data_IF_706050397126
#
_entry.id   IF_706050397126
#
_cell.length_a   1.000
_cell.length_b   1.000
_cell.length_c   1.000
_cell.angle_alpha   90.00
_cell.angle_beta   90.00
_cell.angle_gamma   90.00
#
_symmetry.space_group_name_H-M   'P 1'
#
loop_
_entity.id
_entity.type
_entity.pdbx_description
1 polymer ?
#
# COMPACT_ATOMS: atom_id res chain seq x y z
N UNK A 1 8.45 -0.94 -18.51
CA UNK A 1 9.42 -1.87 -17.97
C UNK A 1 9.21 -2.46 -16.74
N UNK A 2 9.27 -3.60 -16.67
CA UNK A 2 9.07 -4.36 -14.93
C UNK A 2 9.34 -6.09 -15.27
N UNK A 3 10.29 -6.14 -13.61
CA UNK A 3 10.30 -7.56 -13.37
C UNK A 3 9.80 -8.09 -12.09
N UNK A 4 9.55 -9.26 -12.58
CA UNK A 4 9.08 -9.73 -11.24
C UNK A 4 9.26 -11.57 -11.20
N UNK A 5 9.47 -11.84 -9.81
CA UNK A 5 9.90 -13.06 -9.50
C UNK A 5 9.00 -13.69 -8.27
N UNK A 6 8.66 -14.34 -8.05
CA UNK A 6 7.68 -15.17 -7.24
C UNK A 6 8.17 -16.68 -6.71
N UNK A 7 8.07 -17.17 -5.68
CA UNK A 7 7.96 -18.87 -5.26
C UNK A 7 6.78 -18.50 -4.27
N UNK A 8 6.18 -17.97 -3.99
CA UNK A 8 5.05 -18.36 -2.91
C UNK A 8 4.06 -19.15 -3.09
N UNK A 9 3.92 -20.21 -1.71
CA UNK A 9 3.13 -21.46 -1.91
C UNK A 9 1.89 -21.19 -1.63
N UNK A 10 1.38 -19.77 -1.71
CA UNK A 10 -0.60 -19.16 -2.31
C UNK A 10 0.09 -17.84 -2.28
N UNK A 11 -1.34 -17.56 -3.06
CA UNK A 11 -1.35 -16.08 -3.27
C UNK A 11 -2.28 -15.33 -2.49
N UNK A 12 -3.04 -15.46 -1.63
CA UNK A 12 -3.42 -14.61 -0.44
C UNK A 12 -2.77 -15.51 0.82
N UNK A 13 -2.50 -15.21 1.40
CA UNK A 13 -1.84 -15.46 3.13
C UNK A 13 -0.51 -16.26 3.20
N UNK A 14 0.40 -15.96 2.26
CA UNK A 14 1.19 -17.18 2.12
C UNK A 14 1.91 -16.99 3.37
N UNK A 15 2.50 -18.08 3.29
CA UNK A 15 3.93 -18.54 4.51
C UNK A 15 5.10 -19.24 4.22
N UNK A 16 5.33 -19.27 3.07
CA UNK A 16 6.77 -20.20 2.47
C UNK A 16 6.90 -18.84 1.22
N UNK A 17 8.15 -19.03 1.21
CA UNK A 17 8.77 -18.51 -0.80
C UNK A 17 8.85 -16.86 -0.27
N UNK A 18 9.21 -16.23 -1.46
CA UNK A 18 9.00 -14.72 -1.54
C UNK A 18 8.47 -14.08 -3.36
N UNK A 19 8.07 -12.91 -2.86
CA UNK A 19 7.85 -11.94 -3.92
C UNK A 19 8.92 -11.22 -4.44
N UNK A 20 9.61 -10.38 -5.29
CA UNK A 20 9.74 -9.46 -5.80
C UNK A 20 9.52 -8.88 -7.25
N UNK A 21 9.62 -6.99 -6.97
CA UNK A 21 8.62 -6.46 -7.92
C UNK A 21 9.24 -5.35 -8.25
N UNK A 22 10.62 -4.93 -9.32
CA UNK A 22 10.58 -3.68 -9.69
C UNK A 22 9.87 -3.04 -10.98
N UNK A 23 9.46 -1.89 -10.55
CA UNK A 23 8.51 -0.94 -11.84
C UNK A 23 9.30 -0.33 -12.45
N UNK A 24 9.65 0.27 -13.55
CA UNK A 24 9.92 1.42 -13.81
C UNK A 24 8.89 2.13 -14.64
N UNK A 25 7.70 3.00 -14.99
CA UNK A 25 7.23 3.51 -15.61
C UNK A 25 7.11 5.09 -16.23
N UNK A 26 7.38 5.28 -17.45
CA UNK A 26 6.74 6.67 -17.54
C UNK A 26 5.39 6.89 -18.33
N UNK A 27 5.12 8.17 -17.19
CA UNK A 27 3.81 8.76 -17.68
C UNK A 27 3.58 10.02 -18.27
N UNK A 28 2.70 10.24 -19.19
CA UNK A 28 2.24 11.79 -19.62
C UNK A 28 0.90 11.44 -19.68
N UNK A 29 0.05 12.77 -19.25
CA UNK A 29 -1.13 12.72 -18.73
C UNK A 29 -1.15 14.62 -18.94
N UNK A 30 -2.60 15.65 -19.23
CA UNK A 30 -2.82 16.62 -18.93
C UNK A 30 -3.87 16.38 -17.98
N UNK A 31 -4.01 17.48 -17.34
CA UNK A 31 -4.46 18.12 -15.86
C UNK A 31 -5.93 19.27 -16.25
N UNK A 32 -6.61 18.56 -15.92
CA UNK A 32 -8.32 20.00 -15.86
C UNK A 32 -8.56 20.46 -15.02
N UNK A 33 -8.41 21.55 -13.96
CA UNK A 33 -9.11 21.74 -13.06
C UNK A 33 -10.32 22.56 -13.17
N UNK A 34 -11.29 21.83 -12.82
CA UNK A 34 -12.65 22.69 -12.99
C UNK A 34 -13.30 23.16 -11.12
N UNK A 35 -12.65 24.09 -11.20
CA UNK A 35 -13.47 24.92 -9.68
C UNK A 35 -15.12 24.40 -9.51
N UNK A 36 -15.49 23.60 -8.39
CA UNK A 36 -16.93 23.39 -7.88
C UNK A 36 -17.22 24.84 -7.29
N UNK A 37 -17.37 25.68 -7.70
CA UNK A 37 -17.56 26.86 -6.67
C UNK A 37 -18.36 27.92 -8.40
N UNK A 38 -19.68 27.82 -8.42
CA UNK A 38 -19.77 28.37 -9.31
C UNK A 38 -19.22 30.00 -9.87
N UNK A 39 -18.71 30.37 -9.53
CA UNK A 39 -18.84 32.35 -9.22
C UNK A 39 -17.26 32.15 -9.61
N UNK A 40 -16.29 30.86 -9.53
CA UNK A 40 -15.00 31.34 -9.91
C UNK A 40 -15.09 30.33 -11.84
N UNK A 41 -15.02 31.21 -12.45
CA UNK A 41 -15.05 31.09 -14.17
C UNK A 41 -13.56 30.50 -14.51
N UNK A 42 -12.50 30.51 -13.45
CA UNK A 42 -11.27 30.39 -14.27
C UNK A 42 -11.10 28.50 -14.16
N UNK A 43 -11.63 28.01 -15.25
CA UNK A 43 -10.91 27.37 -15.70
C UNK A 43 -9.16 27.09 -15.84
N UNK A 44 -8.52 26.37 -14.80
CA UNK A 44 -6.90 26.13 -15.01
C UNK A 44 -6.95 25.08 -15.84
N UNK A 45 -6.21 24.46 -16.81
CA UNK A 45 -5.75 23.43 -17.57
C UNK A 45 -3.67 23.70 -17.68
N UNK A 46 -3.46 22.47 -16.90
CA UNK A 46 -1.90 22.37 -17.25
C UNK A 46 -1.42 21.95 -18.33
N UNK A 47 -0.42 22.37 -19.06
CA UNK A 47 -0.29 21.69 -20.35
C UNK A 47 0.06 20.09 -20.01
N UNK A 48 0.82 19.81 -21.16
CA UNK A 48 1.05 18.05 -21.09
C UNK A 48 2.27 17.73 -20.00
N UNK A 49 2.22 17.00 -18.77
CA UNK A 49 2.93 16.55 -17.71
C UNK A 49 3.38 15.69 -18.28
N UNK A 50 4.92 15.17 -17.93
CA UNK A 50 5.48 14.25 -18.27
C UNK A 50 5.85 13.44 -16.82
N UNK A 51 6.33 12.03 -16.44
CA UNK A 51 6.33 11.82 -14.91
C UNK A 51 7.12 10.64 -14.59
N UNK A 52 8.26 10.32 -14.80
CA UNK A 52 9.31 8.87 -14.12
C UNK A 52 8.46 8.68 -12.66
N UNK A 53 7.57 7.07 -12.99
CA UNK A 53 7.91 6.32 -11.44
C UNK A 53 8.43 4.93 -11.54
N UNK A 54 9.24 4.61 -9.96
CA UNK A 54 9.95 3.66 -10.13
C UNK A 54 9.47 3.17 -8.93
N UNK A 55 9.23 2.08 -8.69
CA UNK A 55 8.58 1.01 -7.34
C UNK A 55 9.22 -0.29 -7.31
N UNK A 56 9.91 -0.72 -6.05
CA UNK A 56 10.37 -2.06 -5.66
C UNK A 56 9.71 -2.08 -4.32
N UNK A 57 9.26 -3.25 -4.40
CA UNK A 57 8.62 -4.35 -3.43
C UNK A 57 9.32 -5.74 -3.34
N UNK A 58 9.59 -5.90 -2.34
CA UNK A 58 10.18 -7.37 -1.89
C UNK A 58 9.26 -7.73 -0.42
N UNK A 59 8.83 -8.79 -0.57
CA UNK A 59 8.51 -9.73 0.95
C UNK A 59 8.86 -11.20 1.04
N UNK A 60 9.16 -11.34 1.81
CA UNK A 60 9.67 -12.95 2.50
C UNK A 60 9.59 -13.57 3.35
N UNK A 61 9.11 -14.97 3.42
CA UNK A 61 8.80 -15.60 4.66
C UNK A 61 9.96 -17.06 4.75
N UNK A 62 10.22 -16.60 5.85
CA UNK A 62 11.44 -17.94 6.74
C UNK A 62 10.48 -18.98 7.22
N UNK A 63 10.60 -19.68 7.66
CA UNK A 63 9.74 -21.03 8.64
C UNK A 63 10.80 -21.44 9.22
N UNK A 64 10.63 -20.64 10.11
CA UNK A 64 11.33 -21.04 12.38
C UNK A 64 11.27 -22.41 12.19
N UNK A 65 9.98 -22.76 12.19
CA UNK A 65 9.83 -24.19 13.29
C UNK A 65 8.62 -24.19 11.87
N UNK A 66 8.02 -25.44 12.50
CA UNK A 66 6.55 -25.97 11.74
C UNK A 66 5.77 -25.03 12.06
N UNK A 67 5.62 -24.60 13.05
CA UNK A 67 4.43 -23.71 13.31
C UNK A 67 4.65 -22.57 13.55
N UNK A 68 6.05 -21.59 13.37
CA UNK A 68 6.44 -20.36 13.03
C UNK A 68 7.00 -19.88 12.15
N UNK A 69 5.98 -19.34 11.51
CA UNK A 69 7.10 -18.50 10.17
C UNK A 69 7.28 -17.16 10.52
N UNK A 70 8.73 -16.15 10.14
CA UNK A 70 8.60 -15.34 10.13
C UNK A 70 8.75 -14.48 9.24
N UNK A 71 7.94 -13.43 8.66
CA UNK A 71 7.85 -12.84 7.20
C UNK A 71 8.26 -11.57 7.69
N UNK A 72 9.26 -10.83 6.63
CA UNK A 72 9.47 -9.63 6.25
C UNK A 72 8.59 -8.47 4.63
N UNK A 73 8.52 -7.62 4.71
CA UNK A 73 8.44 -6.59 3.39
C UNK A 73 9.37 -5.33 3.52
N UNK A 74 10.07 -5.30 2.44
CA UNK A 74 10.65 -3.64 1.84
C UNK A 74 9.90 -3.19 0.67
N UNK A 75 9.23 -1.96 0.74
CA UNK A 75 9.12 -1.33 -0.23
C UNK A 75 9.79 0.17 -0.75
N UNK A 76 10.05 0.37 -1.83
CA UNK A 76 10.35 1.74 -1.92
C UNK A 76 9.56 2.25 -3.43
N UNK A 77 8.95 3.53 -3.30
CA UNK A 77 8.57 4.45 -4.41
C UNK A 77 9.49 5.93 -4.15
N UNK A 78 9.74 5.66 -5.65
CA UNK A 78 10.15 7.63 -6.19
C UNK A 78 8.97 8.01 -7.26
N UNK A 79 8.29 8.97 -7.23
CA UNK A 79 7.78 9.26 -8.77
C UNK A 79 8.22 10.85 -8.58
N UNK A 80 8.13 11.16 -9.51
CA UNK A 80 8.99 12.94 -10.14
C UNK A 80 7.81 13.89 -10.64
N UNK A 81 6.53 13.01 -10.27
CA UNK A 81 5.21 13.65 -10.15
C UNK A 81 5.15 15.14 -9.53
N UNK A 82 4.67 16.30 -10.29
CA UNK A 82 4.16 17.37 -9.80
C UNK A 82 2.83 17.60 -9.02
N UNK A 83 2.58 18.55 -7.98
CA UNK A 83 1.59 18.85 -7.82
C UNK A 83 0.05 18.93 -8.43
N UNK A 84 -1.01 18.82 -8.41
CA UNK A 84 -1.77 18.86 -8.74
C UNK A 84 -2.56 20.34 -8.64
N UNK A 85 -3.55 21.06 -8.97
CA UNK A 85 -3.82 22.33 -8.56
C UNK A 85 -4.06 22.09 -7.23
N UNK A 86 -4.63 21.36 -6.81
CA UNK A 86 -5.20 21.73 -5.37
C UNK A 86 -4.62 20.08 -4.14
N UNK A 87 -4.71 20.59 -3.09
CA UNK A 87 -3.93 19.56 -2.25
C UNK A 87 -4.37 18.54 -2.21
N UNK A 88 -5.90 18.50 -2.27
CA UNK A 88 -6.84 17.03 -2.18
C UNK A 88 -6.67 16.14 -3.57
N UNK A 89 -6.46 16.74 -4.70
CA UNK A 89 -6.40 16.40 -5.85
C UNK A 89 -4.40 15.82 -5.94
N UNK A 90 -3.91 15.88 -5.47
CA UNK A 90 -2.47 15.68 -5.22
C UNK A 90 -2.31 14.64 -4.61
N UNK A 91 -2.84 14.70 -3.05
CA UNK A 91 -3.50 13.48 -2.54
C UNK A 91 -3.57 12.11 -2.72
N UNK A 92 -5.15 12.64 -3.74
CA UNK A 92 -5.69 11.16 -4.35
C UNK A 92 -5.18 10.89 -5.24
N UNK A 93 -3.59 11.41 -5.93
CA UNK A 93 -3.21 11.26 -7.20
C UNK A 93 -1.60 10.34 -6.28
N UNK A 94 -1.22 10.89 -5.23
CA UNK A 94 -0.11 10.31 -4.62
C UNK A 94 -0.11 8.79 -4.53
N UNK A 95 1.13 7.80 -4.41
CA UNK A 95 1.32 6.33 -4.25
C UNK A 95 0.31 6.43 -2.87
N UNK A 96 0.45 5.54 -2.60
CA UNK A 96 -0.89 4.73 -1.69
C UNK A 96 0.69 3.67 -1.12
N UNK A 97 0.56 3.44 0.16
CA UNK A 97 1.26 2.65 1.12
C UNK A 97 0.26 1.51 1.11
N UNK A 98 -0.13 0.52 1.29
CA UNK A 98 -1.50 -0.58 1.40
C UNK A 98 -1.25 -1.99 1.82
N UNK A 99 -0.56 -2.32 2.49
CA UNK A 99 0.27 -3.76 2.80
C UNK A 99 -0.52 -4.80 3.30
N UNK A 100 -1.71 -4.27 3.69
CA UNK A 100 -2.63 -5.23 4.05
C UNK A 100 -4.19 -5.29 2.95
N UNK A 101 -4.84 -6.46 3.10
CA UNK A 101 -6.07 -6.38 2.27
C UNK A 101 -7.16 -5.36 2.81
N UNK A 102 -7.17 -4.73 4.37
CA UNK A 102 -7.67 -3.65 4.36
C UNK A 102 -7.70 -2.44 3.82
N UNK A 103 -6.51 -2.49 4.17
CA UNK A 103 -5.59 -0.90 4.08
C UNK A 103 -5.49 -0.69 2.29
N UNK A 104 -5.83 -1.37 1.19
CA UNK A 104 -6.08 -1.43 -0.20
C UNK A 104 -7.54 -0.82 -0.36
N UNK A 105 -8.30 -0.93 0.44
CA UNK A 105 -9.98 -0.17 0.57
C UNK A 105 -9.87 0.75 1.08
N UNK A 106 -9.38 1.19 2.38
CA UNK A 106 -9.56 2.43 2.86
C UNK A 106 -8.74 3.38 2.42
N UNK A 107 -9.44 4.89 2.07
CA UNK A 107 -8.34 5.76 2.22
C UNK A 107 -7.65 6.43 3.27
N UNK A 108 -6.66 6.77 3.17
CA UNK A 108 -5.67 7.03 4.55
C UNK A 108 -4.53 8.03 3.80
N UNK A 109 -4.88 9.42 3.88
CA UNK A 109 -3.97 10.18 3.69
C UNK A 109 -2.57 10.39 3.99
N UNK A 110 -2.34 9.34 5.35
CA UNK A 110 -1.06 9.50 5.99
C UNK A 110 0.04 8.57 5.38
N UNK A 111 -0.77 7.82 4.85
CA UNK A 111 0.01 6.51 4.19
C UNK A 111 0.41 6.97 2.86
N UNK A 112 0.37 8.29 2.27
CA UNK A 112 0.33 8.55 0.64
C UNK A 112 1.68 9.35 0.39
N UNK A 113 2.36 9.46 -0.34
CA UNK A 113 3.71 10.27 -0.73
C UNK A 113 3.86 10.24 -1.97
N UNK A 114 4.77 11.32 -2.90
CA UNK A 114 5.22 10.91 -4.12
C UNK A 114 6.26 10.16 -4.47
N UNK A 115 7.06 9.95 -2.56
CA UNK A 115 8.25 8.70 -2.27
C UNK A 115 8.34 8.42 -0.93
N UNK A 116 8.75 7.30 -1.19
CA UNK A 116 8.73 7.09 0.06
C UNK A 116 9.55 5.77 0.41
N UNK A 117 10.09 5.15 1.64
CA UNK A 117 10.46 4.22 2.04
C UNK A 117 9.49 3.46 3.31
N UNK A 118 9.24 1.68 2.64
CA UNK A 118 8.21 1.63 4.04
C UNK A 118 8.74 0.17 3.88
N UNK A 119 8.91 -0.18 5.56
CA UNK A 119 9.25 -1.55 5.50
C UNK A 119 8.33 -2.19 7.01
N UNK A 120 8.39 -3.68 6.88
CA UNK A 120 7.12 -4.49 8.36
C UNK A 120 8.02 -5.90 8.39
N UNK A 121 7.37 -6.53 9.57
CA UNK A 121 7.69 -7.72 10.22
C UNK A 121 6.18 -8.15 9.80
N UNK A 122 5.99 -9.82 9.84
CA UNK A 122 5.12 -10.48 9.87
C UNK A 122 5.11 -12.10 10.24
N UNK A 123 5.06 -11.59 11.95
CA UNK A 123 5.28 -13.34 12.30
C UNK A 123 3.80 -13.75 12.40
N UNK A 124 4.37 -14.94 11.61
CA UNK A 124 2.81 -16.12 11.61
C UNK A 124 3.08 -17.28 12.28
N UNK A 125 1.70 -17.76 13.42
CA UNK A 125 1.60 -18.57 14.09
C UNK A 125 0.88 -19.88 12.80
N UNK A 126 1.55 -20.95 12.40
CA UNK A 126 0.53 -22.12 11.58
C UNK A 126 -0.29 -22.99 12.29
N UNK A 127 -1.35 -22.81 13.07
CA UNK A 127 -1.91 -24.28 13.69
C UNK A 127 -1.80 -25.38 12.55
N UNK A 128 -2.65 -25.17 11.44
CA UNK A 128 -2.81 -26.87 10.46
C UNK A 128 -2.94 -25.91 9.43
N UNK A 129 -2.87 -26.61 8.30
CA UNK A 129 -2.87 -26.24 6.53
C UNK A 129 -4.43 -25.31 6.88
N UNK A 130 -5.21 -25.22 7.14
CA UNK A 130 -6.35 -24.06 7.29
C UNK A 130 -6.42 -23.01 8.40
N UNK A 131 -5.74 -22.88 9.26
CA UNK A 131 -5.66 -21.94 10.34
C UNK A 131 -4.17 -21.40 10.66
N UNK A 132 -4.36 -19.89 10.57
CA UNK A 132 -3.30 -19.48 10.76
C UNK A 132 -3.79 -17.86 11.49
N UNK A 133 -2.69 -17.36 12.52
CA UNK A 133 -2.79 -15.90 13.17
C UNK A 133 -1.73 -15.47 12.53
N UNK A 134 -1.87 -14.10 11.96
CA UNK A 134 -0.56 -13.00 11.82
C UNK A 134 -0.65 -11.90 12.76
N UNK A 135 0.75 -11.52 13.08
CA UNK A 135 0.58 -10.14 13.43
C UNK A 135 1.58 -9.00 12.93
N UNK A 136 0.84 -8.60 11.67
CA UNK A 136 1.77 -7.80 10.71
C UNK A 136 1.63 -6.35 11.45
N UNK A 137 3.09 -5.62 11.45
CA UNK A 137 4.36 -4.17 11.83
C UNK A 137 4.65 -3.78 10.79
N UNK A 138 4.18 -2.57 10.43
CA UNK A 138 4.76 -1.07 9.18
C UNK A 138 4.64 0.00 9.59
N UNK A 139 6.23 -0.14 9.32
CA UNK A 139 6.53 1.54 9.35
C UNK A 139 6.14 2.11 7.80
N UNK A 140 6.32 3.22 7.66
CA UNK A 140 5.84 4.00 6.75
C UNK A 140 6.87 5.51 7.07
N UNK A 141 7.56 6.06 6.08
CA UNK A 141 8.51 6.86 6.04
C UNK A 141 8.40 7.72 4.39
N UNK A 142 7.48 8.72 4.18
CA UNK A 142 7.60 9.36 3.29
C UNK A 142 9.28 10.52 3.37
N UNK A 143 9.50 10.46 2.02
CA UNK A 143 11.18 11.18 1.95
C UNK A 143 10.85 12.67 1.83
N UNK A 144 9.94 13.14 1.54
CA UNK A 144 9.21 14.53 1.57
C UNK A 144 7.67 14.60 1.91
N UNK A 145 7.60 14.57 2.75
CA UNK A 145 5.53 14.51 3.65
C UNK A 145 4.96 15.59 2.74
N UNK A 146 3.89 15.64 1.54
CA UNK A 146 3.30 16.48 1.21
C UNK A 146 2.34 17.09 2.42
N UNK A 147 2.54 18.35 2.20
CA UNK A 147 1.68 19.24 3.40
C UNK A 147 1.13 20.38 2.52
N UNK A 148 -0.12 20.78 3.25
CA UNK A 148 -1.37 21.76 2.67
C UNK A 148 -0.83 23.09 3.62
N UNK A 149 -0.90 23.82 1.88
CA UNK A 149 -0.62 25.58 2.56
C UNK A 149 -2.12 25.98 3.35
N UNK A 150 -1.91 27.07 3.57
CA UNK A 150 -3.18 28.32 3.62
C UNK A 150 -3.76 28.47 2.57
N UNK A 151 -3.24 28.23 1.27
CA UNK A 151 -4.09 28.36 -0.31
C UNK A 151 -4.52 26.85 -0.99
N UNK A 152 -4.85 26.15 0.18
CA UNK A 152 -4.98 24.95 -0.04
C UNK A 152 -4.57 24.00 -1.06
N UNK A 153 -2.90 24.97 -1.34
CA UNK A 153 -1.89 23.91 -2.35
C UNK A 153 -1.25 23.00 -1.64
N UNK A 154 -0.52 22.14 -2.69
CA UNK A 154 0.41 20.87 -2.06
C UNK A 154 1.73 21.36 -2.50
N UNK A 155 2.62 21.38 -0.93
CA UNK A 155 3.85 21.65 -0.76
C UNK A 155 4.53 20.58 -0.07
N UNK A 156 5.97 20.29 -0.29
CA UNK A 156 6.83 19.10 -0.01
C UNK A 156 7.48 19.89 1.54
N UNK A 157 7.30 19.01 2.74
CA UNK A 157 7.70 19.14 4.15
C UNK A 157 8.82 19.04 3.94
N UNK A 158 9.89 19.11 4.92
CA UNK A 158 11.16 18.45 5.25
C UNK A 158 11.25 17.06 5.02
N UNK A 159 12.48 16.87 4.52
CA UNK A 159 12.76 15.58 4.24
C UNK A 159 12.59 14.57 5.90
N UNK A 160 12.14 13.13 5.54
CA UNK A 160 12.15 12.72 6.46
C UNK A 160 11.42 13.02 8.20
N UNK A 161 10.87 14.18 7.87
CA UNK A 161 10.03 14.65 8.91
C UNK A 161 9.00 14.33 9.30
N UNK A 162 8.40 12.87 8.88
CA UNK A 162 7.27 11.83 9.23
C UNK A 162 7.41 10.68 9.03
N UNK A 163 7.10 10.06 10.45
CA UNK A 163 6.84 8.58 10.29
C UNK A 163 5.60 7.83 10.69
N UNK A 164 4.84 7.20 9.98
CA UNK A 164 4.03 6.56 10.32
C UNK A 164 3.49 4.97 10.84
N UNK A 165 3.28 4.15 11.35
CA UNK A 165 2.78 2.54 11.48
C UNK A 165 1.68 2.46 11.15
N UNK A 166 1.40 1.31 10.58
CA UNK A 166 0.28 0.15 10.61
C UNK A 166 0.56 -1.17 11.45
N UNK A 167 0.00 -0.89 12.37
CA UNK A 167 -0.11 -2.74 12.91
C UNK A 167 -1.42 -3.71 12.97
N UNK A 168 -1.75 -4.52 12.51
CA UNK A 168 -2.83 -5.95 12.17
C UNK A 168 -2.51 -7.18 12.77
N UNK A 169 -3.20 -7.54 13.66
CA UNK A 169 -3.40 -8.68 14.01
C UNK A 169 -5.05 -9.55 13.50
N UNK A 170 -4.61 -10.80 12.46
CA UNK A 170 -5.89 -11.53 11.99
C UNK A 170 -5.62 -13.18 11.78
N UNK A 171 -6.76 -13.48 12.51
CA UNK A 171 -6.91 -14.72 12.14
C UNK A 171 -7.77 -15.26 10.85
N UNK A 172 -6.88 -16.15 10.65
CA UNK A 172 -7.28 -16.40 8.93
C UNK A 172 -7.62 -18.33 8.55
N UNK A 173 -8.41 -18.28 8.00
CA UNK A 173 -9.18 -19.83 7.56
C UNK A 173 -8.79 -19.38 5.93
N UNK A 174 -8.11 -20.64 5.34
CA UNK A 174 -7.78 -20.83 4.36
C UNK A 174 -9.14 -21.95 3.63
N UNK A 175 -9.43 -21.60 2.78
CA UNK A 175 -10.01 -22.59 2.13
C UNK A 175 -9.49 -22.83 0.84
N UNK A 176 -9.85 -24.04 0.04
CA UNK A 176 -9.68 -24.18 -1.41
C UNK A 176 -9.67 -23.32 -2.28
N UNK A 177 -10.75 -22.78 -1.98
CA UNK A 177 -11.26 -21.75 -3.24
C UNK A 177 -11.10 -19.97 -2.60
N UNK A 178 -10.46 -20.37 -1.51
CA UNK A 178 -10.47 -18.58 -1.31
C UNK A 178 -9.73 -18.55 0.25
N UNK A 179 -9.83 -17.56 1.24
CA UNK A 179 -9.56 -17.30 2.62
C UNK A 179 -10.55 -16.31 3.46
N UNK A 180 -11.02 -16.75 4.67
CA UNK A 180 -11.67 -15.81 5.03
C UNK A 180 -10.75 -15.26 6.22
N UNK A 181 -10.84 -13.85 6.76
CA UNK A 181 -9.87 -13.63 7.87
C UNK A 181 -10.68 -12.38 8.74
N UNK A 182 -10.07 -12.56 10.26
CA UNK A 182 -11.15 -11.48 10.93
C UNK A 182 -9.61 -11.31 11.51
N UNK A 183 -9.87 -9.57 11.46
CA UNK A 183 -8.87 -8.86 11.97
C UNK A 183 -9.15 -8.01 12.55
N UNK A 184 -8.07 -7.25 13.65
CA UNK A 184 -7.82 -6.25 14.28
C UNK A 184 -6.72 -5.11 13.55
N UNK A 185 -7.25 -4.02 13.40
CA UNK A 185 -5.66 -3.02 13.12
C UNK A 185 -5.51 -1.59 13.75
N UNK A 186 -4.86 -1.37 13.92
CA UNK A 186 -4.68 0.43 14.56
C UNK A 186 -3.85 0.97 13.32
N UNK A 187 -4.03 2.24 13.08
CA UNK A 187 -3.10 3.15 12.65
C UNK A 187 -2.73 4.30 12.97
N UNK A 188 -1.32 4.74 13.63
CA UNK A 188 -0.98 6.00 13.95
C UNK A 188 -1.26 7.22 13.32
N UNK A 189 -1.76 7.59 12.22
CA UNK A 189 -2.81 8.41 11.96
C UNK A 189 -3.76 8.55 10.73
N UNK A 190 -4.62 9.13 10.10
CA UNK A 190 -4.94 10.83 11.14
C UNK A 190 -5.30 10.84 12.54
N UNK A 191 -6.72 9.44 12.96
CA UNK A 191 -6.99 9.24 14.25
C UNK A 191 -6.44 8.05 14.32
N UNK A 192 -5.53 7.55 15.63
CA UNK A 192 -5.45 6.40 16.25
C UNK A 192 -6.56 5.81 16.78
N UNK A 193 -7.17 5.25 15.43
CA UNK A 193 -8.16 4.30 15.66
C UNK A 193 -8.13 2.91 15.86
N UNK A 194 -8.70 2.13 16.45
CA UNK A 194 -8.74 0.64 16.15
C UNK A 194 -9.74 0.26 15.29
N UNK A 195 -9.82 -0.30 14.05
CA UNK A 195 -10.77 -0.92 13.32
C UNK A 195 -10.66 -2.75 13.29
N UNK A 196 -11.84 -3.07 13.15
CA UNK A 196 -11.85 -4.64 13.12
C UNK A 196 -13.21 -4.77 12.38
N UNK A 197 -12.79 -5.81 11.36
CA UNK A 197 -13.51 -6.25 10.40
C UNK A 197 -13.38 -7.80 9.86
N UNK A 198 -13.87 -8.11 8.80
CA UNK A 198 -13.86 -9.49 8.16
C UNK A 198 -13.85 -8.97 6.95
N UNK A 199 -13.00 -10.06 6.61
CA UNK A 199 -12.65 -10.04 4.84
C UNK A 199 -12.94 -11.30 4.07
N UNK A 200 -13.28 -11.37 3.29
CA UNK A 200 -13.53 -12.69 2.29
C UNK A 200 -12.83 -12.63 0.68
N UNK A 201 -11.91 -13.13 0.88
CA UNK A 201 -10.68 -13.48 -0.33
C UNK A 201 -11.27 -14.82 -1.18
N UNK A 202 -12.17 -14.55 -2.15
CA UNK A 202 -12.81 -15.63 -3.54
C UNK A 202 -11.44 -15.71 -4.75
N UNK A 203 -10.77 -16.54 -4.85
CA UNK A 203 -10.10 -17.01 -5.95
C UNK A 203 -10.66 -17.54 -6.95
N UNK A 204 -11.31 -16.39 -7.84
CA UNK A 204 -12.09 -16.41 -9.16
C UNK A 204 -11.10 -17.96 -10.17
N UNK A 205 -10.01 -17.58 -10.44
CA UNK A 205 -9.18 -18.55 -11.18
C UNK A 205 -8.23 -19.16 -10.44
N UNK A 206 -7.95 -20.44 -10.39
CA UNK A 206 -6.64 -21.25 -10.09
C UNK A 206 -6.27 -21.76 -10.67
N UNK A 207 -4.81 -21.05 -11.10
CA UNK A 207 -3.48 -21.47 -12.20
C UNK A 207 -3.67 -22.88 -12.26
N UNK A 208 -4.17 -23.77 -11.55
CA UNK A 208 -3.66 -25.29 -11.58
C UNK A 208 -4.80 -25.52 -12.78
N UNK A 209 -5.65 -25.13 -13.43
CA UNK A 209 -7.17 -25.19 -14.37
C UNK A 209 -6.15 -24.87 -16.04
N UNK A 210 -5.32 -23.57 -16.12
CA UNK A 210 -4.81 -23.29 -17.27
C UNK A 210 -3.59 -23.75 -17.50
N UNK A 211 -3.40 -25.45 -17.27
CA UNK A 211 -1.99 -25.94 -18.26
C UNK A 211 -3.24 -27.17 -19.14
#
# INVERSE_FOLDING_TARGET
IGFYDSTLNARQYATKGYFEKLVAQVFTGKEKFIPGNPTETSFTTKDRQSWLQISYMKYAYHTMTPKFTLGWMAEMLYSSKNFSENYAATMLQAADFSPTPHSKIMYNEAFRANQFLAAGIKPIFVFNDMFQVRSELYGFMPIFPIKKNALNKAYYGKAFSRFEYLGEISVICQLPFGAISAYVNHYSSPKKEWNVGLTLGWQLFNYRFIE
#
